data_IF_558363152032
#
_entry.id   IF_558363152032
#
_cell.length_a   1.000
_cell.length_b   1.000
_cell.length_c   1.000
_cell.angle_alpha   90.00
_cell.angle_beta   90.00
_cell.angle_gamma   90.00
#
_symmetry.space_group_name_H-M   'P 1'
#
loop_
_entity.id
_entity.type
_entity.pdbx_description
1 polymer ?
#
# COMPACT_ATOMS: atom_id res chain seq x y z
N UNK A 1 9.82 -15.48 -6.14
CA UNK A 1 8.91 -14.48 -5.67
C UNK A 1 9.80 -12.80 -6.02
N UNK A 2 9.48 -11.95 -6.71
CA UNK A 2 9.80 -10.57 -7.71
C UNK A 2 8.70 -9.49 -6.02
N UNK A 3 9.82 -8.78 -5.59
CA UNK A 3 9.58 -7.71 -4.82
C UNK A 3 9.55 -6.61 -5.43
N UNK A 4 9.15 -5.61 -5.37
CA UNK A 4 9.16 -4.13 -6.15
C UNK A 4 10.13 -3.45 -5.26
N UNK A 5 11.89 -3.26 -5.68
CA UNK A 5 12.85 -3.18 -5.18
C UNK A 5 13.22 -2.11 -5.95
N UNK A 6 13.79 -0.75 -5.79
CA UNK A 6 14.00 -0.12 -7.04
C UNK A 6 15.37 0.45 -7.00
N UNK A 7 16.37 -0.29 -5.55
CA UNK A 7 17.42 0.01 -5.49
C UNK A 7 18.25 0.08 -6.39
N UNK A 8 18.14 -1.39 -7.28
CA UNK A 8 19.22 -1.63 -8.28
C UNK A 8 18.71 -1.91 -9.43
N UNK A 9 17.04 -1.65 -10.02
CA UNK A 9 16.71 -1.85 -11.45
C UNK A 9 15.12 -1.24 -11.32
N UNK A 10 15.29 -0.77 -12.65
CA UNK A 10 13.93 0.30 -12.81
C UNK A 10 12.89 -0.72 -12.76
N UNK A 11 11.68 -0.09 -12.26
CA UNK A 11 10.29 -0.43 -12.90
C UNK A 11 9.58 -1.39 -14.54
N UNK A 12 10.21 -1.40 -14.97
CA UNK A 12 10.02 -1.72 -16.59
C UNK A 12 11.30 -2.68 -16.40
N UNK A 13 12.50 -2.92 -16.03
CA UNK A 13 13.33 -3.91 -16.04
C UNK A 13 12.69 -4.67 -14.98
N UNK A 14 11.90 -4.57 -13.82
CA UNK A 14 11.82 -5.81 -12.78
C UNK A 14 10.31 -6.32 -13.30
N UNK A 15 9.43 -5.38 -14.56
CA UNK A 15 8.08 -6.40 -15.15
C UNK A 15 9.15 -7.12 -16.02
N UNK A 16 10.02 -6.68 -17.31
CA UNK A 16 10.82 -7.57 -18.01
C UNK A 16 10.95 -9.04 -17.32
N UNK A 17 11.76 -9.01 -16.25
CA UNK A 17 12.25 -10.15 -15.96
C UNK A 17 11.81 -10.98 -15.35
N UNK A 18 10.17 -9.87 -14.54
CA UNK A 18 9.05 -11.03 -13.88
C UNK A 18 7.67 -12.24 -15.20
N UNK A 19 7.85 -11.19 -16.53
CA UNK A 19 7.44 -11.77 -17.42
C UNK A 19 8.19 -13.04 -18.15
N UNK A 20 9.56 -13.02 -18.19
CA UNK A 20 10.07 -14.02 -18.90
C UNK A 20 10.62 -15.27 -17.47
N UNK A 21 10.33 -14.80 -16.55
CA UNK A 21 9.82 -15.67 -15.07
C UNK A 21 8.23 -16.71 -15.03
N UNK A 22 7.24 -15.28 -16.07
CA UNK A 22 6.05 -15.56 -15.42
C UNK A 22 6.03 -15.58 -13.96
N UNK A 23 6.15 -14.82 -13.38
CA UNK A 23 6.32 -14.32 -11.62
C UNK A 23 5.71 -12.63 -11.76
N UNK A 24 4.73 -13.03 -10.62
CA UNK A 24 4.11 -11.97 -10.31
C UNK A 24 4.55 -10.35 -9.29
N UNK A 25 4.80 -9.35 -9.29
CA UNK A 25 5.52 -8.66 -8.63
C UNK A 25 4.69 -8.04 -7.46
N UNK A 26 5.54 -8.31 -6.23
CA UNK A 26 4.18 -8.05 -5.05
C UNK A 26 4.74 -6.73 -4.48
N UNK A 27 4.11 -5.98 -4.53
CA UNK A 27 3.37 -4.54 -3.58
C UNK A 27 3.39 -4.49 -2.55
N UNK A 28 3.80 -3.33 -1.19
CA UNK A 28 3.32 -3.32 -0.70
C UNK A 28 2.38 -2.14 -0.05
N UNK A 29 1.38 -1.86 0.67
CA UNK A 29 0.47 -0.66 0.48
C UNK A 29 1.55 0.81 0.36
N UNK A 30 2.17 1.12 1.01
CA UNK A 30 3.05 2.60 1.31
C UNK A 30 4.02 2.89 -0.02
N UNK A 31 3.43 2.09 -1.31
CA UNK A 31 4.63 2.02 -2.31
C UNK A 31 3.28 2.71 -3.62
N UNK A 32 2.85 3.54 -3.07
CA UNK A 32 1.56 4.52 -4.25
C UNK A 32 3.19 5.43 -4.94
N UNK A 33 2.13 5.73 -5.77
CA UNK A 33 2.61 7.26 -6.90
C UNK A 33 4.05 7.07 -7.53
N UNK A 34 4.73 5.17 -7.18
CA UNK A 34 6.35 5.10 -7.36
C UNK A 34 6.25 4.88 -9.15
N UNK A 35 5.33 5.41 -10.39
CA UNK A 35 5.50 5.24 -11.69
C UNK A 35 5.19 4.20 -11.87
N UNK A 36 4.61 2.65 -11.01
CA UNK A 36 4.30 1.31 -11.76
C UNK A 36 3.11 1.52 -12.47
N UNK A 37 2.27 2.51 -12.50
CA UNK A 37 1.10 2.62 -13.75
C UNK A 37 2.22 2.79 -15.27
N UNK A 38 2.69 3.99 -15.30
CA UNK A 38 3.30 4.07 -16.58
C UNK A 38 4.15 3.17 -16.98
N UNK A 39 4.96 2.65 -15.92
CA UNK A 39 5.97 1.78 -16.79
C UNK A 39 4.89 0.13 -17.07
N UNK A 40 4.05 -0.13 -16.28
CA UNK A 40 3.45 -0.91 -16.65
C UNK A 40 2.41 -0.81 -17.92
N UNK A 41 2.36 0.29 -18.40
CA UNK A 41 1.51 0.89 -19.81
C UNK A 41 3.02 0.91 -21.08
N UNK A 42 3.66 1.13 -20.40
CA UNK A 42 5.19 1.17 -21.59
C UNK A 42 5.88 -0.16 -21.42
N UNK A 43 5.68 -1.21 -21.10
CA UNK A 43 5.80 -2.85 -20.90
C UNK A 43 4.65 -3.03 -21.90
N UNK A 44 3.53 -2.91 -21.47
CA UNK A 44 2.25 -3.52 -22.23
C UNK A 44 2.40 -3.14 -23.48
N UNK A 45 3.00 -1.77 -23.98
CA UNK A 45 3.07 -1.14 -25.46
C UNK A 45 4.29 -1.92 -25.76
N UNK A 46 5.01 -1.68 -25.61
CA UNK A 46 6.47 -2.56 -26.12
C UNK A 46 6.08 -3.99 -26.77
N UNK A 47 5.34 -4.62 -26.25
CA UNK A 47 4.86 -5.84 -26.14
C UNK A 47 3.80 -6.13 -26.70
N UNK A 48 2.86 -5.51 -27.01
CA UNK A 48 1.07 -5.51 -27.50
C UNK A 48 0.85 -6.56 -26.73
N UNK A 49 0.79 -6.16 -25.35
CA UNK A 49 0.32 -7.27 -23.91
C UNK A 49 -1.35 -6.49 -23.90
N UNK A 50 -2.59 -6.97 -23.67
CA UNK A 50 -3.85 -6.60 -22.97
C UNK A 50 -3.12 -6.64 -21.77
N UNK A 51 -3.81 -4.73 -21.29
CA UNK A 51 -3.90 -4.57 -19.91
C UNK A 51 -5.32 -4.78 -18.78
N UNK A 52 -4.89 -5.16 -18.30
CA UNK A 52 -6.28 -5.49 -17.09
C UNK A 52 -5.64 -4.76 -15.88
N UNK A 53 -7.09 -3.79 -15.67
CA UNK A 53 -7.00 -2.63 -14.62
C UNK A 53 -8.52 -2.69 -14.09
N UNK A 54 -8.56 -2.08 -12.99
CA UNK A 54 -9.69 -1.84 -12.13
C UNK A 54 -10.91 -1.51 -13.02
N UNK A 55 -12.04 -1.78 -12.76
CA UNK A 55 -12.96 -1.84 -13.73
C UNK A 55 -13.42 0.27 -13.99
N UNK A 56 -13.16 0.74 -12.46
CA UNK A 56 -13.69 1.65 -12.84
C UNK A 56 -12.68 2.70 -13.44
N UNK A 57 -11.65 2.51 -13.85
CA UNK A 57 -10.29 3.10 -14.08
C UNK A 57 -9.96 3.27 -15.67
N UNK A 58 -10.53 1.46 -16.13
CA UNK A 58 -10.22 1.06 -17.07
C UNK A 58 -10.75 2.18 -18.67
N UNK A 59 -11.83 2.45 -18.22
CA UNK A 59 -12.60 3.48 -19.17
C UNK A 59 -11.53 4.67 -19.65
N UNK A 60 -10.92 5.43 -18.33
CA UNK A 60 -9.92 6.51 -18.63
C UNK A 60 -8.52 6.23 -18.87
N UNK A 61 -7.88 5.18 -18.72
CA UNK A 61 -6.60 4.64 -19.32
C UNK A 61 -7.14 4.18 -21.10
N UNK A 62 -8.06 3.89 -21.15
CA UNK A 62 -8.55 3.37 -22.88
C UNK A 62 -8.84 4.73 -23.22
N UNK A 63 -9.33 6.09 -23.02
CA UNK A 63 -9.14 7.21 -23.53
C UNK A 63 -8.04 7.82 -23.62
N UNK A 64 -7.43 7.79 -22.38
CA UNK A 64 -5.73 8.34 -22.38
C UNK A 64 -4.45 7.67 -23.71
N UNK A 65 -5.34 6.56 -24.05
CA UNK A 65 -4.33 5.47 -24.22
C UNK A 65 -4.52 4.28 -25.08
N UNK A 66 -5.29 5.12 -25.88
CA UNK A 66 -6.24 4.40 -27.39
C UNK A 66 -5.45 3.12 -27.87
N UNK A 67 -4.60 3.40 -28.09
CA UNK A 67 -3.40 2.57 -28.54
C UNK A 67 -2.91 1.27 -27.89
N UNK A 68 -3.45 1.09 -26.43
CA UNK A 68 -3.31 0.17 -25.91
C UNK A 68 -5.14 -0.44 -25.88
N UNK A 69 -5.13 -2.09 -25.19
CA UNK A 69 -5.98 -2.90 -25.21
C UNK A 69 -6.22 -2.71 -23.91
N UNK A 70 -7.09 -1.94 -23.19
CA UNK A 70 -7.33 -2.26 -21.73
C UNK A 70 -8.47 -2.64 -21.28
N UNK A 71 -8.54 -3.64 -20.36
CA UNK A 71 -9.56 -4.79 -19.96
C UNK A 71 -9.96 -4.35 -18.31
N UNK A 72 -11.32 -3.62 -18.31
CA UNK A 72 -11.81 -3.54 -16.91
C UNK A 72 -12.00 -4.97 -16.34
N UNK A 73 -11.51 -5.29 -15.33
CA UNK A 73 -11.89 -6.27 -14.70
C UNK A 73 -13.23 -6.64 -13.66
N UNK A 74 -13.82 -7.68 -14.41
CA UNK A 74 -15.26 -7.78 -13.32
C UNK A 74 -14.96 -9.12 -13.05
N UNK A 75 -15.18 -10.25 -13.43
CA UNK A 75 -14.93 -11.84 -12.92
C UNK A 75 -13.88 -12.63 -13.51
N UNK A 76 -13.24 -12.17 -14.28
CA UNK A 76 -11.95 -12.88 -15.39
C UNK A 76 -12.94 -13.52 -16.98
N UNK A 77 -14.39 -13.72 -16.58
CA UNK A 77 -15.00 -13.77 -18.00
C UNK A 77 -14.42 -13.24 -19.12
N UNK A 78 -14.15 -11.42 -19.10
CA UNK A 78 -13.38 -10.38 -20.08
C UNK A 78 -11.73 -11.26 -20.81
N UNK A 79 -11.59 -11.97 -19.96
CA UNK A 79 -10.24 -12.78 -20.23
C UNK A 79 -10.48 -13.84 -21.17
N UNK A 80 -11.65 -14.41 -21.11
CA UNK A 80 -11.71 -15.84 -22.21
C UNK A 80 -10.95 -15.54 -23.57
N UNK A 81 -10.11 -16.83 -23.62
CA UNK A 81 -9.47 -16.75 -25.23
C UNK A 81 -8.37 -15.79 -25.12
N UNK A 82 -7.96 -14.92 -24.12
CA UNK A 82 -6.92 -14.03 -23.98
C UNK A 82 -5.69 -14.92 -23.15
N UNK A 83 -4.47 -14.62 -23.59
CA UNK A 83 -3.02 -14.61 -22.70
C UNK A 83 -2.12 -13.78 -23.05
N UNK A 84 -1.25 -13.91 -21.96
CA UNK A 84 -0.06 -12.92 -21.91
C UNK A 84 -0.36 -11.48 -21.55
N UNK A 85 -1.77 -11.33 -20.75
CA UNK A 85 -2.04 -10.54 -19.99
C UNK A 85 -1.41 -10.15 -18.57
N UNK A 86 -1.50 -8.27 -18.88
CA UNK A 86 -0.40 -7.78 -17.80
C UNK A 86 -1.32 -7.15 -16.80
N UNK A 87 -1.68 -7.05 -15.77
CA UNK A 87 -2.29 -6.38 -14.40
C UNK A 87 -1.62 -5.36 -13.93
N UNK A 88 -2.81 -4.34 -14.04
CA UNK A 88 -2.40 -2.76 -12.41
C UNK A 88 -3.08 -3.40 -11.41
N UNK A 89 -2.26 -2.27 -10.14
CA UNK A 89 -2.67 -2.70 -9.12
C UNK A 89 -4.17 -2.87 -8.72
N UNK A 90 -4.59 -3.38 -7.94
CA UNK A 90 -5.42 -3.52 -6.77
C UNK A 90 -6.91 -4.45 -7.58
N UNK A 91 -6.36 -4.87 -8.74
CA UNK A 91 -7.12 -6.40 -8.73
C UNK A 91 -7.64 -7.16 -8.03
N UNK A 92 -8.33 -7.90 -7.02
CA UNK A 92 -8.06 -8.96 -6.39
C UNK A 92 -7.38 -9.65 -6.29
N UNK A 93 -6.54 -9.84 -4.96
CA UNK A 93 -5.69 -11.38 -4.71
C UNK A 93 -5.53 -12.22 -5.37
N UNK A 94 -6.83 -13.35 -5.14
CA UNK A 94 -7.20 -14.25 -5.63
C UNK A 94 -7.55 -14.60 -6.71
N UNK A 95 -8.35 -13.61 -7.17
CA UNK A 95 -8.05 -13.64 -9.09
C UNK A 95 -7.03 -13.24 -9.49
N UNK A 96 -5.92 -12.47 -9.21
CA UNK A 96 -4.82 -12.46 -9.77
C UNK A 96 -4.11 -13.88 -9.55
N UNK A 97 -4.36 -14.33 -8.24
CA UNK A 97 -3.57 -15.94 -8.33
C UNK A 97 -4.12 -16.47 -9.67
N UNK A 98 -5.40 -17.13 -9.49
CA UNK A 98 -6.34 -17.86 -10.27
C UNK A 98 -5.85 -17.37 -11.35
N UNK A 99 -6.04 -16.31 -12.08
CA UNK A 99 -5.85 -15.77 -13.58
C UNK A 99 -4.32 -16.32 -13.70
N UNK A 100 -3.46 -15.89 -12.87
CA UNK A 100 -1.80 -16.68 -13.13
C UNK A 100 -1.72 -17.92 -13.14
N UNK A 101 -2.16 -18.82 -12.19
CA UNK A 101 -2.35 -20.21 -12.42
C UNK A 101 -2.82 -21.21 -13.77
N UNK A 102 -4.00 -20.22 -14.46
CA UNK A 102 -4.50 -20.65 -15.96
C UNK A 102 -3.67 -20.41 -16.76
N UNK A 103 -2.46 -19.72 -16.51
CA UNK A 103 -1.82 -18.85 -17.79
C UNK A 103 -2.36 -18.14 -18.46
N UNK A 104 -3.36 -16.95 -18.28
CA UNK A 104 -3.50 -16.16 -19.15
C UNK A 104 -3.04 -14.88 -18.62
N UNK A 105 -2.94 -14.54 -17.35
CA UNK A 105 -2.09 -13.53 -16.62
C UNK A 105 -0.62 -14.21 -16.83
N UNK A 106 0.22 -12.87 -17.36
CA UNK A 106 1.85 -13.22 -17.51
C UNK A 106 2.62 -12.28 -16.40
N UNK A 107 2.56 -11.53 -15.69
CA UNK A 107 3.07 -10.63 -14.63
C UNK A 107 2.03 -9.57 -14.33
N UNK A 108 2.09 -8.80 -13.18
CA UNK A 108 1.54 -7.80 -12.85
C UNK A 108 2.05 -7.29 -11.40
N UNK A 109 1.17 -6.20 -11.22
CA UNK A 109 1.34 -5.69 -9.51
C UNK A 109 -0.07 -6.11 -8.41
N UNK A 110 0.69 -7.06 -7.33
CA UNK A 110 -0.10 -7.41 -6.71
C UNK A 110 0.13 -6.90 -5.05
N UNK A 111 -0.90 -6.23 -4.60
CA UNK A 111 -0.84 -6.12 -3.42
C UNK A 111 -0.96 -6.73 -2.01
N UNK A 112 0.15 -6.84 -1.31
CA UNK A 112 0.39 -8.17 -0.64
C UNK A 112 -0.42 -7.23 0.68
N UNK A 113 -1.68 -7.51 1.23
CA UNK A 113 -2.07 -7.42 2.11
C UNK A 113 -1.96 -8.23 3.33
N UNK A 114 -1.32 -7.42 4.69
CA UNK A 114 -0.84 -8.22 5.40
C UNK A 114 -2.19 -8.91 6.25
N UNK A 115 -3.50 -9.00 6.40
CA UNK A 115 -4.33 -9.09 6.92
C UNK A 115 -4.94 -10.89 6.17
N UNK A 116 -4.05 -11.39 5.60
CA UNK A 116 -4.97 -12.48 5.25
C UNK A 116 -4.45 -13.79 5.74
N UNK A 117 -3.70 -13.77 6.83
CA UNK A 117 -3.13 -14.76 7.98
C UNK A 117 -4.39 -14.84 9.24
N UNK A 118 -5.87 -14.19 9.44
CA UNK A 118 -6.86 -14.58 10.10
C UNK A 118 -7.61 -15.29 9.67
N UNK A 119 -7.80 -16.36 9.51
CA UNK A 119 -8.67 -17.14 9.08
C UNK A 119 -10.39 -17.21 9.67
N UNK A 120 -11.32 -16.64 8.80
CA UNK A 120 -12.61 -16.58 9.34
C UNK A 120 -13.39 -16.76 7.73
N UNK A 121 -14.21 -17.47 7.68
CA UNK A 121 -14.94 -19.10 7.27
C UNK A 121 -15.84 -18.16 6.08
N UNK A 122 -16.04 -19.04 4.96
CA UNK A 122 -16.48 -18.49 3.73
C UNK A 122 -18.41 -17.87 4.06
N UNK A 123 -18.65 -17.18 3.51
CA UNK A 123 -19.68 -16.50 2.66
C UNK A 123 -20.33 -15.40 3.06
N UNK A 124 -19.95 -14.26 2.26
CA UNK A 124 -20.55 -13.05 2.38
C UNK A 124 -20.50 -12.29 0.88
N UNK A 125 -21.66 -12.75 -0.37
CA UNK A 125 -21.74 -11.61 -1.16
C UNK A 125 -21.81 -9.69 -0.53
N UNK A 126 -21.02 -9.36 -0.84
CA UNK A 126 -21.04 -7.71 -0.69
C UNK A 126 -20.93 -6.94 -1.63
N UNK A 127 -21.51 -6.46 -2.36
CA UNK A 127 -22.21 -5.22 -3.70
C UNK A 127 -21.10 -3.75 -3.07
N UNK A 128 -20.62 -3.49 -3.89
CA UNK A 128 -19.95 -2.22 -3.80
C UNK A 128 -21.03 -1.07 -3.62
N UNK A 129 -20.63 -1.02 -1.92
CA UNK A 129 -21.06 0.47 -1.05
C UNK A 129 -19.82 1.07 -0.76
N UNK A 130 -19.34 2.41 -1.27
CA UNK A 130 -18.35 2.97 -0.54
C UNK A 130 -19.54 3.83 0.00
N UNK A 131 -19.21 5.13 1.31
CA UNK A 131 -18.17 4.87 2.37
C UNK A 131 -18.41 4.87 3.67
N UNK A 132 -17.88 4.13 4.48
CA UNK A 132 -17.90 4.38 5.87
C UNK A 132 -17.11 3.88 6.50
N UNK A 133 -15.79 4.04 7.05
CA UNK A 133 -15.15 3.55 8.28
C UNK A 133 -14.08 4.35 8.28
N UNK A 134 -13.79 6.08 8.59
CA UNK A 134 -12.71 6.53 8.93
C UNK A 134 -11.87 5.94 9.74
N UNK A 135 -10.86 4.73 9.39
CA UNK A 135 -10.21 4.41 10.62
C UNK A 135 -9.21 5.42 11.26
N UNK A 136 -9.74 5.75 12.15
CA UNK A 136 -8.98 6.77 13.08
C UNK A 136 -7.48 6.89 13.25
N UNK A 137 -6.76 7.78 12.79
CA UNK A 137 -5.03 7.81 12.73
C UNK A 137 -4.74 7.54 13.99
N UNK A 138 -3.57 6.26 14.15
CA UNK A 138 -3.25 5.94 15.33
C UNK A 138 -2.33 7.07 16.00
N UNK A 139 -2.02 8.19 15.30
CA UNK A 139 -1.31 9.02 15.55
C UNK A 139 -1.05 10.27 14.43
N UNK A 140 -1.42 11.46 15.05
CA UNK A 140 -1.45 12.36 13.91
C UNK A 140 -0.20 13.96 14.58
N UNK A 141 0.07 14.20 13.69
CA UNK A 141 0.84 15.11 14.66
C UNK A 141 1.28 16.44 13.48
N UNK A 142 0.35 17.64 13.55
CA UNK A 142 0.52 18.65 12.96
C UNK A 142 0.86 19.95 13.44
N UNK A 143 1.84 20.06 12.19
CA UNK A 143 2.80 21.65 12.96
C UNK A 143 2.53 22.32 11.61
N UNK A 144 2.22 23.69 12.51
CA UNK A 144 2.24 25.18 11.40
C UNK A 144 3.33 25.46 10.57
N UNK A 145 4.05 25.76 11.28
CA UNK A 145 5.40 26.14 10.95
C UNK A 145 6.49 25.58 12.45
N UNK A 146 7.74 25.43 11.86
CA UNK A 146 8.59 25.14 12.43
C UNK A 146 8.87 25.58 14.23
N UNK A 147 9.00 26.48 14.50
CA UNK A 147 9.11 26.89 15.50
C UNK A 147 7.99 26.94 16.58
N UNK A 148 6.38 26.30 15.65
CA UNK A 148 5.27 26.30 16.41
C UNK A 148 5.19 25.24 17.67
N UNK A 149 4.36 25.74 18.48
CA UNK A 149 3.65 23.85 18.98
C UNK A 149 3.15 23.25 18.51
N UNK A 150 3.11 21.47 18.60
CA UNK A 150 2.58 20.92 17.19
C UNK A 150 1.19 20.58 18.17
N UNK A 151 0.47 20.39 17.67
CA UNK A 151 -1.14 19.45 17.31
C UNK A 151 -0.89 18.11 17.39
N UNK A 152 -0.59 17.55 18.61
CA UNK A 152 -1.06 16.55 18.49
C UNK A 152 -2.33 15.63 18.74
N UNK A 153 -2.51 14.24 17.87
CA UNK A 153 -3.47 13.68 17.94
C UNK A 153 -3.10 12.30 18.59
N UNK A 154 -3.79 11.38 19.22
CA UNK A 154 -3.61 9.94 19.66
C UNK A 154 -4.62 8.98 19.47
N UNK A 155 -4.98 8.00 18.26
CA UNK A 155 -6.19 7.53 18.21
C UNK A 155 -7.29 8.61 17.72
N UNK A 156 -7.37 9.77 17.24
CA UNK A 156 -8.30 10.73 17.33
C UNK A 156 -8.01 11.40 18.27
N UNK A 157 -7.67 11.14 19.32
CA UNK A 157 -7.98 12.08 20.69
C UNK A 157 -7.09 13.42 21.08
N UNK A 158 -7.47 14.32 20.92
CA UNK A 158 -6.40 14.95 20.90
C UNK A 158 -5.25 15.72 22.26
N UNK A 159 -4.10 15.54 22.33
CA UNK A 159 -3.60 15.41 23.23
C UNK A 159 -3.07 17.36 23.68
N UNK A 160 -3.27 17.25 25.42
CA UNK A 160 -3.11 18.79 25.59
C UNK A 160 -2.12 18.72 26.27
N UNK A 161 -1.61 19.57 27.18
CA UNK A 161 -0.29 19.65 28.25
C UNK A 161 1.04 19.05 27.79
N UNK A 162 1.19 19.30 26.54
CA UNK A 162 2.32 18.33 26.31
C UNK A 162 3.65 18.92 26.42
N UNK A 163 4.59 17.81 27.06
CA UNK A 163 5.79 18.12 27.99
C UNK A 163 6.79 17.93 26.91
N UNK A 164 6.98 16.38 26.13
CA UNK A 164 7.85 15.68 25.52
C UNK A 164 6.84 15.38 24.36
N UNK A 165 7.03 15.25 23.18
CA UNK A 165 6.60 14.76 21.97
C UNK A 165 7.98 13.70 20.68
N UNK A 166 7.81 12.76 21.44
CA UNK A 166 9.03 12.28 20.14
C UNK A 166 8.56 11.23 19.30
N UNK A 167 8.58 11.46 18.11
CA UNK A 167 8.76 10.19 17.27
C UNK A 167 9.71 10.22 16.65
N UNK A 168 10.41 8.83 16.73
CA UNK A 168 11.15 8.09 15.95
C UNK A 168 10.99 7.01 14.94
N UNK A 169 10.99 7.23 13.74
CA UNK A 169 11.32 6.20 12.56
C UNK A 169 12.63 5.89 12.07
N UNK A 170 13.18 4.71 12.22
CA UNK A 170 14.34 4.74 11.79
C UNK A 170 14.15 3.56 11.00
N UNK A 171 15.03 3.07 9.63
CA UNK A 171 15.12 1.82 9.09
C UNK A 171 16.73 0.94 9.38
N UNK A 172 16.83 0.10 9.63
CA UNK A 172 17.96 -0.54 9.76
C UNK A 172 19.27 -0.33 8.15
N UNK A 173 18.58 0.00 7.54
CA UNK A 173 18.98 0.54 5.85
C UNK A 173 17.82 0.54 5.13
N UNK A 174 18.64 1.09 3.72
CA UNK A 174 16.99 1.79 2.89
C UNK A 174 16.12 0.43 2.58
N UNK A 175 16.29 -0.98 2.67
CA UNK A 175 15.57 -2.38 2.38
C UNK A 175 15.13 -2.76 3.66
N UNK A 176 15.22 -2.03 4.86
CA UNK A 176 15.18 -2.70 6.32
C UNK A 176 14.08 -2.58 7.10
N UNK A 177 12.87 -3.14 7.43
CA UNK A 177 11.55 -3.10 8.29
C UNK A 177 11.89 -2.08 9.28
N UNK A 178 11.64 -0.65 9.13
CA UNK A 178 12.29 0.18 10.27
C UNK A 178 11.39 0.15 11.94
N UNK A 179 12.21 0.58 12.19
CA UNK A 179 11.45 0.71 14.10
C UNK A 179 10.50 1.86 14.06
N UNK A 180 9.21 1.58 14.84
CA UNK A 180 8.57 2.88 15.01
C UNK A 180 8.60 3.52 16.53
N UNK A 181 9.56 4.29 17.36
CA UNK A 181 9.55 4.87 18.79
C UNK A 181 8.39 6.29 19.02
N UNK A 182 7.61 5.70 19.61
CA UNK A 182 6.49 6.64 19.89
C UNK A 182 6.46 6.91 21.44
N UNK A 183 6.60 8.42 21.75
CA UNK A 183 6.70 8.73 23.88
C UNK A 183 6.15 10.28 23.24
N UNK A 184 4.82 10.15 24.41
CA UNK A 184 4.34 11.37 24.22
C UNK A 184 4.28 11.47 26.04
N UNK A 185 5.11 12.53 26.42
CA UNK A 185 4.73 12.79 27.68
C UNK A 185 3.61 13.99 27.87
N UNK A 186 2.63 13.79 28.67
CA UNK A 186 1.88 15.17 28.79
C UNK A 186 1.81 15.23 30.61
N UNK A 187 1.53 16.21 31.40
CA UNK A 187 1.09 16.67 32.02
C UNK A 187 -0.70 15.77 32.58
N UNK A 188 -0.71 14.95 33.80
CA UNK A 188 -2.05 14.82 33.89
C UNK A 188 -2.85 16.71 34.93
N UNK A 189 -3.86 16.27 35.75
CA UNK A 189 -4.71 17.39 35.74
C UNK A 189 -3.70 18.28 36.99
N UNK A 190 -3.91 19.47 36.82
CA UNK A 190 -3.08 20.32 37.95
C UNK A 190 -3.03 20.48 39.69
N UNK A 191 -3.89 19.25 40.20
CA UNK A 191 -4.41 19.43 41.64
C UNK A 191 -3.75 18.23 42.16
N UNK A 192 -3.48 17.35 41.26
CA UNK A 192 -3.09 16.06 41.75
C UNK A 192 -1.18 16.22 40.95
N UNK A 193 -0.54 16.15 42.42
CA UNK A 193 0.70 15.65 42.02
C UNK A 193 1.59 15.38 40.48
N UNK A 194 1.72 16.22 40.29
CA UNK A 194 2.64 16.21 38.82
C UNK A 194 2.79 14.47 38.37
N UNK A 195 1.67 13.91 38.00
CA UNK A 195 1.84 12.78 37.34
C UNK A 195 1.86 12.68 35.91
N UNK A 196 3.23 12.65 35.85
CA UNK A 196 3.33 12.77 34.19
C UNK A 196 3.24 11.18 33.89
N UNK A 197 2.00 11.22 33.15
CA UNK A 197 1.45 10.35 32.08
C UNK A 197 2.56 9.89 30.64
N UNK A 198 3.11 8.70 31.16
CA UNK A 198 3.77 8.21 29.59
C UNK A 198 3.40 7.23 29.06
N UNK A 199 2.82 7.59 27.89
CA UNK A 199 2.15 6.52 27.01
C UNK A 199 3.17 6.11 26.16
N UNK A 200 4.16 5.37 26.32
CA UNK A 200 5.13 4.91 25.83
C UNK A 200 4.64 3.03 24.93
N UNK A 201 4.58 3.31 23.64
CA UNK A 201 4.38 2.46 22.45
C UNK A 201 5.49 2.24 21.73
N UNK A 202 6.52 0.98 21.82
CA UNK A 202 7.83 0.53 21.18
C UNK A 202 7.51 -0.52 20.18
N UNK A 203 7.43 -0.64 19.24
CA UNK A 203 7.67 -1.73 18.19
C UNK A 203 8.60 -1.53 17.24
N UNK A 204 9.89 -2.03 18.45
CA UNK A 204 10.94 -2.28 18.21
C UNK A 204 12.09 -2.02 18.98
N UNK A 205 13.21 -2.31 19.04
CA UNK A 205 13.89 -1.36 19.74
C UNK A 205 14.60 0.13 19.85
N UNK A 206 14.71 0.62 21.40
CA UNK A 206 15.05 1.93 21.38
C UNK A 206 16.47 2.25 20.93
N UNK A 207 16.46 3.52 20.21
CA UNK A 207 18.09 4.10 19.35
C UNK A 207 19.18 4.36 21.01
N UNK A 208 18.58 4.74 21.97
CA UNK A 208 19.49 5.71 22.85
C UNK A 208 18.57 5.02 24.07
N UNK A 209 19.42 4.55 25.06
CA UNK A 209 19.38 4.97 26.61
C UNK A 209 19.39 5.97 27.01
#
# INVERSE_FOLDING_TARGET
MFELNLAHTSILELLEKAAEKNELIYVRARQRRVGKTTALLEFARKNNYPVLAKREVARSYQRRYPDLNIIGYVDGSELDGLYNVVCDEGIPKDAVKRLHKRGILLTGFILENVYENIGVDQGVSLGYSAPSKKTTPLLQIELDDIDSIPHVFYKGERITKRIAIDFEWRTGGADKVGSTYIRIKHANNPDERLAVETKELAIGERAYE
#
